data_IF_438653359012
#
_entry.id   IF_438653359012
#
_cell.length_a   1.000
_cell.length_b   1.000
_cell.length_c   1.000
_cell.angle_alpha   90.00
_cell.angle_beta   90.00
_cell.angle_gamma   90.00
#
_symmetry.space_group_name_H-M   'P 1'
#
loop_
_entity.id
_entity.type
_entity.pdbx_description
1 polymer ?
#
# COMPACT_ATOMS: atom_id res chain seq x y z
N UNK A 1 -29.24 -30.10 36.61
CA UNK A 1 -28.56 -30.47 36.03
C UNK A 1 -28.19 -29.67 34.23
N UNK A 2 -29.62 -29.64 33.83
CA UNK A 2 -29.89 -28.87 32.63
C UNK A 2 -28.97 -27.02 33.08
N UNK A 3 -29.06 -26.38 33.87
CA UNK A 3 -28.12 -25.07 34.42
C UNK A 3 -26.99 -25.24 33.71
N UNK A 4 -25.94 -25.99 34.12
CA UNK A 4 -24.46 -26.33 33.91
C UNK A 4 -24.31 -26.68 32.69
N UNK A 5 -25.17 -27.42 31.92
CA UNK A 5 -25.28 -27.82 30.41
C UNK A 5 -25.17 -26.54 29.76
N UNK A 6 -25.93 -25.41 29.97
CA UNK A 6 -25.96 -24.24 29.18
C UNK A 6 -25.14 -23.23 29.86
N UNK A 7 -24.33 -23.31 30.42
CA UNK A 7 -23.37 -21.88 31.12
C UNK A 7 -21.92 -23.13 30.16
N UNK A 8 -21.78 -24.27 30.23
CA UNK A 8 -20.59 -24.71 29.43
C UNK A 8 -20.99 -24.41 27.90
N UNK A 9 -22.10 -24.78 26.91
CA UNK A 9 -22.55 -24.23 25.62
C UNK A 9 -22.22 -22.57 25.55
N UNK A 10 -23.00 -21.75 26.97
CA UNK A 10 -22.47 -20.50 26.22
C UNK A 10 -21.11 -19.67 26.58
N UNK A 11 -20.25 -20.62 27.73
CA UNK A 11 -18.58 -20.44 26.98
C UNK A 11 -18.10 -20.49 26.32
N UNK A 12 -18.42 -21.87 25.28
CA UNK A 12 -18.19 -22.46 24.40
C UNK A 12 -18.32 -20.92 22.99
N UNK A 13 -19.36 -20.48 22.75
CA UNK A 13 -19.83 -19.47 21.79
C UNK A 13 -19.21 -18.08 22.07
N UNK A 14 -18.91 -18.36 23.12
CA UNK A 14 -18.16 -16.96 23.78
C UNK A 14 -16.36 -17.07 23.10
N UNK A 15 -15.72 -18.02 23.25
CA UNK A 15 -14.75 -18.65 23.21
C UNK A 15 -14.43 -18.51 21.49
N UNK A 16 -15.33 -19.17 20.87
CA UNK A 16 -15.13 -19.13 19.52
C UNK A 16 -15.71 -17.80 18.34
N UNK A 17 -16.23 -16.65 19.59
CA UNK A 17 -15.48 -15.61 18.55
C UNK A 17 -14.86 -14.90 19.24
N UNK A 18 -13.86 -14.92 19.98
CA UNK A 18 -12.66 -14.26 20.49
C UNK A 18 -11.60 -14.94 19.54
N UNK A 19 -11.89 -15.53 18.45
CA UNK A 19 -10.89 -16.45 17.67
C UNK A 19 -11.05 -16.28 16.21
N UNK A 20 -12.25 -15.31 16.12
CA UNK A 20 -12.80 -14.62 14.80
C UNK A 20 -12.55 -13.19 14.51
N UNK A 21 -11.53 -12.44 15.31
CA UNK A 21 -11.26 -10.98 15.21
C UNK A 21 -9.40 -11.49 14.38
N UNK A 22 -9.35 -11.56 12.88
CA UNK A 22 -8.18 -11.53 12.62
C UNK A 22 -7.39 -10.98 13.43
N UNK A 23 -6.04 -11.06 14.16
CA UNK A 23 -5.03 -10.72 14.69
C UNK A 23 -4.27 -9.65 14.57
N UNK A 24 -4.43 -8.64 13.52
CA UNK A 24 -3.30 -8.27 13.07
C UNK A 24 -2.86 -7.35 14.18
N UNK A 25 -1.84 -7.15 14.45
CA UNK A 25 -0.85 -6.07 15.69
C UNK A 25 -0.09 -5.02 14.98
N UNK A 26 -0.28 -3.76 15.23
CA UNK A 26 0.02 -2.60 14.47
C UNK A 26 2.09 -3.09 15.08
N UNK A 27 2.64 -2.85 13.97
CA UNK A 27 4.24 -2.74 14.37
C UNK A 27 4.47 -1.06 13.96
N UNK A 28 4.33 -1.05 12.49
CA UNK A 28 5.49 0.39 12.66
C UNK A 28 4.87 1.07 11.51
N UNK A 29 4.75 2.61 11.27
CA UNK A 29 4.39 2.75 9.96
C UNK A 29 5.80 2.94 8.89
N UNK A 30 5.51 2.66 7.84
CA UNK A 30 6.70 2.51 6.86
C UNK A 30 6.67 4.11 6.13
N UNK A 31 7.73 4.69 5.71
CA UNK A 31 7.44 5.96 4.70
C UNK A 31 8.96 5.41 3.89
N UNK A 32 8.50 5.33 2.32
CA UNK A 32 9.75 5.30 1.19
C UNK A 32 9.53 6.33 0.50
N UNK A 33 10.54 6.24 -0.13
CA UNK A 33 10.83 7.50 -1.59
C UNK A 33 11.74 7.07 -2.62
N UNK A 34 11.09 6.82 -3.83
CA UNK A 34 11.93 6.48 -4.67
C UNK A 34 12.16 7.37 -5.83
N UNK A 35 13.58 7.48 -6.01
CA UNK A 35 13.49 8.91 -7.09
C UNK A 35 14.74 8.60 -8.56
N UNK A 36 14.01 8.55 -9.96
CA UNK A 36 15.02 8.09 -10.71
C UNK A 36 14.39 8.99 -11.97
N UNK A 37 15.65 9.44 -12.88
CA UNK A 37 15.29 9.99 -14.31
C UNK A 37 14.81 8.72 -14.71
N UNK A 38 13.34 8.90 -15.52
CA UNK A 38 12.72 7.82 -16.72
C UNK A 38 12.51 8.74 -18.00
N UNK A 39 12.40 8.14 -18.86
CA UNK A 39 11.85 8.36 -20.29
C UNK A 39 10.78 7.44 -20.28
N UNK A 40 10.05 6.18 -20.00
CA UNK A 40 9.41 5.31 -20.40
C UNK A 40 8.97 4.58 -19.04
N UNK A 41 8.25 3.63 -18.99
CA UNK A 41 7.90 2.42 -17.96
C UNK A 41 9.11 1.92 -16.91
N UNK A 42 9.60 2.76 -15.93
CA UNK A 42 10.60 1.93 -15.06
C UNK A 42 10.37 1.39 -13.34
N UNK A 43 11.13 -0.10 -13.72
CA UNK A 43 11.29 0.28 -11.83
C UNK A 43 12.14 0.68 -11.17
N UNK A 44 11.65 1.56 -10.20
CA UNK A 44 11.83 2.51 -8.97
C UNK A 44 12.75 2.21 -8.29
N UNK A 45 12.09 0.81 -7.52
CA UNK A 45 13.08 0.11 -6.70
C UNK A 45 12.04 -0.85 -6.10
N UNK A 46 12.29 -1.28 -5.54
CA UNK A 46 11.54 -3.33 -5.08
C UNK A 46 11.70 -3.26 -3.69
N UNK A 47 10.14 -3.70 -3.17
CA UNK A 47 10.05 -3.36 -1.87
C UNK A 47 9.71 -4.63 -1.22
N UNK A 48 9.79 -5.25 -0.60
CA UNK A 48 9.83 -6.41 0.60
C UNK A 48 8.45 -6.92 2.02
N UNK A 49 7.75 -7.39 1.49
CA UNK A 49 6.70 -7.13 2.75
C UNK A 49 6.88 -8.63 3.49
N UNK A 50 7.60 -8.50 4.45
CA UNK A 50 8.13 -10.11 5.43
C UNK A 50 7.28 -10.97 5.46
N UNK A 51 7.58 -12.26 5.97
CA UNK A 51 6.80 -13.08 6.31
C UNK A 51 5.81 -12.71 7.66
N UNK A 52 5.06 -13.28 8.03
CA UNK A 52 3.82 -13.11 9.77
C UNK A 52 3.62 -11.36 9.04
N UNK A 53 4.14 -10.82 8.13
CA UNK A 53 3.53 -9.28 8.07
C UNK A 53 2.34 -9.32 7.00
N UNK A 54 1.69 -7.72 7.00
CA UNK A 54 0.88 -7.01 6.07
C UNK A 54 1.13 -5.96 5.94
N UNK A 55 1.25 -5.34 5.21
CA UNK A 55 1.48 -3.75 4.88
C UNK A 55 0.27 -3.23 4.47
N UNK A 56 -0.82 -2.13 4.69
CA UNK A 56 -1.84 -1.82 4.54
C UNK A 56 -1.19 0.09 4.20
N UNK A 57 -1.54 0.23 2.32
CA UNK A 57 -0.83 1.64 1.92
C UNK A 57 -1.64 2.63 2.38
N UNK A 58 -1.25 3.30 3.16
CA UNK A 58 -2.37 4.70 3.24
C UNK A 58 -2.17 5.98 2.14
N UNK A 59 -1.31 6.32 1.41
CA UNK A 59 -1.16 7.28 0.60
C UNK A 59 0.01 6.63 0.00
N UNK A 60 -0.03 7.71 -1.36
CA UNK A 60 1.21 7.76 -2.20
C UNK A 60 1.15 8.83 -2.89
N UNK A 61 1.82 9.69 -3.62
CA UNK A 61 2.22 10.68 -4.33
C UNK A 61 3.54 10.55 -5.23
N UNK A 62 3.15 11.32 -6.27
CA UNK A 62 3.92 11.53 -7.50
C UNK A 62 3.96 12.89 -8.05
N UNK A 63 5.56 13.25 -8.26
CA UNK A 63 6.28 14.07 -8.67
C UNK A 63 7.07 14.48 -9.66
N UNK A 64 7.16 15.15 -10.04
CA UNK A 64 7.82 15.07 -11.64
C UNK A 64 8.92 16.43 -10.90
N UNK A 65 10.28 16.39 -11.20
CA UNK A 65 11.26 17.60 -11.46
C UNK A 65 11.27 17.88 -12.88
N UNK A 66 11.28 19.26 -13.52
CA UNK A 66 11.74 19.81 -14.37
C UNK A 66 12.32 21.16 -14.14
N UNK A 67 13.12 21.42 -15.00
CA UNK A 67 14.25 22.85 -14.60
C UNK A 67 12.69 23.70 -14.44
N UNK A 68 12.54 24.61 -13.49
CA UNK A 68 11.64 24.97 -13.22
C UNK A 68 10.78 24.82 -11.79
N UNK A 69 11.12 23.30 -10.92
CA UNK A 69 10.82 23.20 -10.07
C UNK A 69 9.98 21.80 -10.27
N UNK A 70 9.45 21.19 -8.73
CA UNK A 70 8.69 19.65 -8.89
C UNK A 70 6.81 20.42 -8.81
N UNK A 71 6.31 19.47 -9.77
CA UNK A 71 4.97 19.41 -10.00
C UNK A 71 4.28 17.54 -9.31
N UNK A 72 3.51 18.12 -8.92
CA UNK A 72 2.31 16.30 -8.96
C UNK A 72 1.84 16.55 -10.79
N UNK A 73 2.50 15.29 -11.12
CA UNK A 73 2.49 14.43 -12.13
C UNK A 73 0.87 14.55 -12.90
N UNK A 74 0.63 16.09 -13.23
CA UNK A 74 -0.91 16.48 -13.63
C UNK A 74 -0.63 16.92 -15.02
N UNK A 75 -1.45 16.37 -15.86
CA UNK A 75 -1.05 16.01 -17.76
C UNK A 75 -1.11 15.71 -18.37
N UNK A 76 -2.04 15.92 -19.50
CA UNK A 76 -2.44 14.68 -20.66
C UNK A 76 -1.85 14.17 -20.81
N UNK A 77 -0.31 13.39 -20.19
CA UNK A 77 0.27 11.97 -20.05
C UNK A 77 0.07 11.09 -19.31
N UNK A 78 0.30 10.23 -19.59
CA UNK A 78 0.48 9.04 -18.87
C UNK A 78 1.51 8.62 -17.88
N UNK A 79 1.13 9.80 -16.45
CA UNK A 79 1.81 10.05 -14.87
C UNK A 79 1.27 8.84 -14.47
N UNK A 80 2.31 7.82 -14.42
CA UNK A 80 1.18 6.69 -13.58
C UNK A 80 1.95 5.77 -12.41
N UNK A 81 2.08 5.37 -11.09
CA UNK A 81 3.13 4.72 -10.50
C UNK A 81 2.19 3.48 -10.37
N UNK A 82 2.86 2.71 -9.74
CA UNK A 82 2.32 1.18 -9.45
C UNK A 82 3.42 0.64 -8.32
N UNK A 83 2.70 -0.55 -7.53
CA UNK A 83 3.46 -0.86 -6.35
C UNK A 83 2.64 -2.30 -6.80
N UNK A 84 3.58 -3.06 -7.13
CA UNK A 84 3.14 -4.76 -8.20
C UNK A 84 2.15 -4.22 -9.25
N UNK A 85 1.29 -5.28 -9.26
CA UNK A 85 -0.17 -5.00 -10.01
C UNK A 85 -0.81 -3.57 -9.14
N UNK A 86 -0.76 -2.69 -8.26
CA UNK A 86 -1.97 -2.40 -7.97
C UNK A 86 -1.25 -0.53 -8.40
N UNK A 87 -2.09 -0.18 -9.25
CA UNK A 87 -1.98 1.54 -9.25
C UNK A 87 -2.15 2.17 -7.85
N UNK A 88 -0.98 3.20 -7.75
CA UNK A 88 -1.22 4.15 -6.63
C UNK A 88 -1.67 5.19 -7.08
N UNK A 89 -0.77 5.59 -8.54
CA UNK A 89 -1.22 7.11 -8.46
C UNK A 89 -1.51 6.82 -10.28
N UNK A 90 -2.62 7.67 -10.51
CA UNK A 90 -3.08 8.14 -11.98
C UNK A 90 -3.36 9.42 -12.38
N UNK A 91 -1.90 9.96 -13.23
CA UNK A 91 -2.17 11.42 -13.75
C UNK A 91 -2.80 11.91 -14.58
N UNK A 92 -3.24 10.96 -15.48
CA UNK A 92 -4.05 10.66 -16.57
C UNK A 92 -5.14 11.64 -16.73
N UNK A 93 -6.19 12.04 -15.55
CA UNK A 93 -6.94 12.73 -15.30
C UNK A 93 -6.83 13.94 -14.60
N UNK A 94 -5.85 13.89 -14.23
CA UNK A 94 -5.62 15.40 -13.46
C UNK A 94 -5.85 15.23 -12.24
N UNK A 95 -6.31 13.97 -11.66
CA UNK A 95 -6.46 13.90 -10.50
C UNK A 95 -5.69 12.96 -9.79
N UNK A 96 -4.94 13.05 -9.09
CA UNK A 96 -4.19 12.20 -8.06
C UNK A 96 -5.42 11.63 -7.51
N UNK A 97 -5.70 10.14 -7.83
CA UNK A 97 -7.00 9.42 -7.32
C UNK A 97 -6.31 8.83 -6.22
N UNK A 98 -7.24 9.34 -4.85
CA UNK A 98 -7.00 9.22 -3.31
C UNK A 98 -7.81 7.70 -3.31
N UNK A 99 -8.91 7.23 -4.14
CA UNK A 99 -9.64 6.39 -4.39
C UNK A 99 -9.26 5.05 -4.27
N UNK A 100 -7.98 4.95 -4.36
CA UNK A 100 -7.36 3.64 -4.21
C UNK A 100 -6.86 3.19 -2.66
N UNK A 101 -7.11 3.92 -1.88
CA UNK A 101 -6.72 3.54 -0.87
C UNK A 101 -7.82 3.63 -0.28
N UNK A 102 -7.22 2.18 0.92
CA UNK A 102 -6.07 1.78 1.43
C UNK A 102 -5.82 0.54 0.57
N UNK A 103 -4.45 -0.01 0.15
CA UNK A 103 -4.28 -1.61 -0.49
C UNK A 103 -3.64 -2.03 0.57
N UNK A 104 -3.78 -3.35 0.60
CA UNK A 104 -3.20 -4.18 1.44
C UNK A 104 -1.98 -5.15 0.40
N UNK A 105 -0.97 -5.31 1.11
CA UNK A 105 0.12 -5.98 0.55
C UNK A 105 0.59 -7.33 1.17
N UNK A 106 0.28 -8.41 0.68
CA UNK A 106 0.72 -9.54 2.02
C UNK A 106 2.00 -9.45 1.84
N UNK A 107 2.64 -10.60 2.27
CA UNK A 107 3.87 -11.26 2.37
C UNK A 107 4.46 -11.21 0.69
N UNK A 108 5.78 -11.05 0.48
CA UNK A 108 5.81 -10.89 -1.27
C UNK A 108 7.40 -9.72 -1.68
N UNK A 109 7.21 -9.86 -2.47
CA UNK A 109 8.50 -8.72 -3.52
C UNK A 109 6.95 -8.50 -4.43
N UNK A 110 7.70 -7.03 -4.24
CA UNK A 110 6.67 -6.09 -4.95
C UNK A 110 7.23 -4.92 -6.02
N UNK A 111 8.16 -4.93 -7.34
CA UNK A 111 8.33 -3.48 -7.65
C UNK A 111 7.39 -2.39 -7.81
N UNK A 112 8.08 -1.26 -7.19
CA UNK A 112 7.95 0.10 -7.40
C UNK A 112 8.09 0.94 -8.82
N UNK A 113 7.00 0.96 -9.86
CA UNK A 113 7.21 1.07 -11.45
C UNK A 113 6.29 2.72 -11.62
N UNK A 114 7.02 3.24 -11.99
CA UNK A 114 6.87 4.55 -12.40
C UNK A 114 6.65 5.01 -14.01
N UNK A 115 5.82 5.66 -14.44
CA UNK A 115 5.63 5.44 -15.81
C UNK A 115 5.53 7.76 -15.80
N UNK A 116 6.29 7.26 -17.32
CA UNK A 116 6.48 9.33 -17.47
C UNK A 116 6.41 9.37 -19.02
N UNK A 117 5.35 10.32 -19.76
CA UNK A 117 5.70 10.21 -21.14
C UNK A 117 7.05 11.18 -21.83
N UNK A 118 8.03 11.56 -21.05
CA UNK A 118 8.91 12.55 -21.62
C UNK A 118 10.35 12.04 -19.73
N UNK A 119 11.54 12.49 -20.43
CA UNK A 119 12.53 12.29 -19.55
C UNK A 119 12.23 13.25 -18.93
N UNK A 120 12.36 12.84 -17.40
CA UNK A 120 11.84 13.56 -16.09
C UNK A 120 12.64 12.88 -14.75
N UNK A 121 12.69 13.53 -13.75
CA UNK A 121 13.58 12.82 -12.92
C UNK A 121 11.95 12.98 -11.83
N UNK A 122 11.51 11.85 -11.70
CA UNK A 122 10.19 11.27 -11.34
C UNK A 122 10.43 10.87 -9.60
N UNK A 123 9.48 11.50 -8.68
CA UNK A 123 9.82 10.96 -7.47
C UNK A 123 8.87 9.85 -7.02
N UNK A 124 8.46 8.79 -6.88
CA UNK A 124 7.30 7.70 -5.95
C UNK A 124 7.41 7.85 -4.36
N UNK A 125 6.48 8.69 -3.69
CA UNK A 125 6.91 8.52 -2.28
C UNK A 125 5.19 7.62 -2.06
N UNK A 126 5.34 6.87 -1.28
CA UNK A 126 3.94 5.97 0.08
C UNK A 126 4.02 6.04 1.05
N UNK A 127 2.97 5.68 2.13
CA UNK A 127 3.09 5.45 3.64
C UNK A 127 2.30 4.24 3.91
N UNK A 128 2.66 3.62 4.62
CA UNK A 128 2.31 2.14 4.87
C UNK A 128 2.27 2.15 6.72
N UNK A 129 0.78 1.04 6.96
CA UNK A 129 1.06 0.70 8.05
C UNK A 129 1.67 -0.85 8.10
N UNK A 130 2.39 -1.08 8.91
CA UNK A 130 2.89 -2.54 9.11
C UNK A 130 2.16 -3.20 9.87
N UNK A 131 1.84 -4.59 9.77
CA UNK A 131 0.95 -5.14 10.96
C UNK A 131 1.59 -6.47 10.66
N UNK A 132 1.59 -7.23 12.28
CA UNK A 132 2.22 -7.94 12.59
C UNK A 132 0.84 -8.88 12.27
N UNK A 133 0.65 -10.36 11.96
CA UNK A 133 0.25 -11.24 11.81
C UNK A 133 0.26 -12.57 12.81
N UNK A 134 -0.65 -12.10 13.43
CA UNK A 134 -0.41 -13.32 15.01
C UNK A 134 -1.46 -14.26 14.58
N UNK A 135 -0.92 -15.78 15.00
CA UNK A 135 -1.89 -17.04 14.95
C UNK A 135 -2.94 -17.17 16.06
#
# INVERSE_FOLDING_TARGET
MKMKKLLIIAICFVSLNLSAQGNLQFNQVINNSYTATISAPAIMGTIVVPAGKVWKIESANYFVTQAGGRFSGRGSGNYNAFIGDNLIWDGTNGLGHQDFFPIWLKPGTYDVIAKSPSIYDVTVNFSAIEFNVVP
#
